data_IF_496112419709
#
_entry.id   IF_496112419709
#
_cell.length_a   1.000
_cell.length_b   1.000
_cell.length_c   1.000
_cell.angle_alpha   90.00
_cell.angle_beta   90.00
_cell.angle_gamma   90.00
#
_symmetry.space_group_name_H-M   'P 1'
#
loop_
_entity.id
_entity.type
_entity.pdbx_description
1 polymer ?
#
# COMPACT_ATOMS: atom_id res chain seq x y z
N UNK A 1 -21.74 -14.15 -8.03
CA UNK A 1 -20.13 -14.60 -8.25
C UNK A 1 -19.75 -12.89 -8.56
N UNK A 2 -20.07 -12.12 -9.33
CA UNK A 2 -19.31 -10.72 -9.27
C UNK A 2 -19.20 -9.67 -8.19
N UNK A 3 -20.35 -10.17 -7.27
CA UNK A 3 -20.41 -8.99 -5.76
C UNK A 3 -19.24 -9.65 -4.41
N UNK A 4 -19.33 -10.80 -4.80
CA UNK A 4 -17.57 -11.63 -4.13
C UNK A 4 -16.32 -10.95 -4.23
N UNK A 5 -16.21 -10.99 -5.45
CA UNK A 5 -14.93 -10.78 -5.96
C UNK A 5 -14.63 -9.26 -5.97
N UNK A 6 -15.83 -8.19 -6.63
CA UNK A 6 -15.26 -6.83 -5.79
C UNK A 6 -15.31 -6.82 -4.61
N UNK A 7 -16.32 -7.28 -3.61
CA UNK A 7 -15.93 -7.23 -2.46
C UNK A 7 -14.55 -7.81 -2.08
N UNK A 8 -13.70 -8.60 -2.21
CA UNK A 8 -12.32 -8.29 -1.89
C UNK A 8 -10.91 -7.62 -2.65
N UNK A 9 -11.38 -6.80 -3.41
CA UNK A 9 -10.55 -6.01 -4.30
C UNK A 9 -10.72 -4.51 -3.52
N UNK A 10 -12.38 -4.43 -2.91
CA UNK A 10 -13.12 -3.36 -1.90
C UNK A 10 -11.96 -3.55 -0.79
N UNK A 11 -12.06 -4.96 0.29
CA UNK A 11 -11.02 -4.82 1.30
C UNK A 11 -9.72 -4.54 1.08
N UNK A 12 -9.08 -5.45 -0.27
CA UNK A 12 -7.86 -5.16 0.20
C UNK A 12 -7.39 -4.02 -0.37
N UNK A 13 -8.35 -2.81 -0.95
CA UNK A 13 -8.42 -1.26 -0.97
C UNK A 13 -8.24 -0.76 -0.03
N UNK A 14 -9.06 -1.58 1.19
CA UNK A 14 -9.15 -0.11 2.16
C UNK A 14 -8.38 -0.66 3.19
N UNK A 15 -7.62 -1.96 2.99
CA UNK A 15 -6.32 -1.84 3.59
C UNK A 15 -5.19 -1.33 3.53
N UNK A 16 -4.90 -1.23 1.78
CA UNK A 16 -3.25 -0.42 1.53
C UNK A 16 -3.90 0.61 1.30
N UNK A 17 -4.46 1.43 1.19
CA UNK A 17 -4.69 2.99 0.93
C UNK A 17 -4.82 3.67 2.27
N UNK A 18 -5.29 3.38 3.50
CA UNK A 18 -4.46 3.96 4.81
C UNK A 18 -3.41 3.68 5.26
N UNK A 19 -3.01 1.97 4.82
CA UNK A 19 -1.61 1.62 5.55
C UNK A 19 -0.68 2.40 4.81
N UNK A 20 -0.86 3.17 3.37
CA UNK A 20 0.18 3.95 2.59
C UNK A 20 -0.02 5.21 2.77
N UNK A 21 -1.10 5.98 3.40
CA UNK A 21 -1.45 7.23 4.04
C UNK A 21 -0.85 7.73 5.08
N UNK A 22 -1.14 6.73 6.15
CA UNK A 22 -0.75 6.68 7.14
C UNK A 22 1.16 6.50 7.35
N UNK A 23 1.54 5.40 6.91
CA UNK A 23 3.17 5.49 6.31
C UNK A 23 3.68 6.91 6.08
N UNK A 24 3.27 7.45 5.08
CA UNK A 24 3.42 8.92 4.15
C UNK A 24 3.43 10.11 5.43
N UNK A 25 1.99 10.19 5.93
CA UNK A 25 1.71 11.28 7.08
C UNK A 25 3.32 11.41 8.01
N UNK A 26 3.47 9.74 9.01
CA UNK A 26 3.81 9.77 9.88
C UNK A 26 5.95 9.91 9.17
N UNK A 27 5.99 9.45 8.40
CA UNK A 27 7.39 9.93 7.60
C UNK A 27 7.45 11.33 7.78
N UNK A 28 6.91 11.88 7.35
CA UNK A 28 6.90 13.66 7.13
C UNK A 28 7.33 13.93 8.15
N UNK A 29 6.08 13.50 9.41
CA UNK A 29 6.15 14.31 10.18
C UNK A 29 7.74 14.51 11.09
N UNK A 30 8.00 12.77 10.94
CA UNK A 30 9.59 12.08 11.72
C UNK A 30 10.88 13.08 10.67
N UNK A 31 10.96 12.97 9.33
CA UNK A 31 11.09 13.94 8.81
C UNK A 31 11.68 15.42 9.01
N UNK A 32 10.35 16.44 9.12
CA UNK A 32 10.29 17.63 9.73
C UNK A 32 10.32 18.07 10.86
N UNK A 33 10.61 16.60 11.34
CA UNK A 33 11.21 16.53 13.22
C UNK A 33 12.73 17.01 13.14
N UNK A 34 13.75 16.13 12.60
CA UNK A 34 14.75 15.83 12.66
C UNK A 34 15.46 15.42 10.96
N UNK A 35 15.85 15.41 10.21
CA UNK A 35 16.14 15.35 8.62
C UNK A 35 17.39 14.69 9.05
N UNK A 36 18.25 14.76 9.89
CA UNK A 36 19.76 14.39 10.37
C UNK A 36 19.54 12.49 11.14
N UNK A 37 18.44 12.96 11.91
CA UNK A 37 18.13 11.10 12.50
C UNK A 37 17.03 10.61 11.99
N UNK A 38 16.65 10.83 10.63
CA UNK A 38 15.44 10.33 10.07
C UNK A 38 15.94 8.80 9.84
N UNK A 39 15.37 7.48 10.20
CA UNK A 39 15.40 6.46 10.28
C UNK A 39 13.54 5.83 9.91
N UNK A 40 13.97 5.29 8.09
CA UNK A 40 12.65 4.71 7.95
C UNK A 40 12.09 3.51 9.00
N UNK A 41 10.76 2.75 9.82
CA UNK A 41 10.47 1.93 10.55
C UNK A 41 9.79 1.42 9.79
N UNK A 42 9.81 0.01 9.53
CA UNK A 42 8.90 -1.27 9.37
C UNK A 42 6.77 -0.59 9.42
N UNK A 43 7.33 -0.46 10.86
CA UNK A 43 5.95 0.32 11.33
C UNK A 43 5.95 1.18 12.29
N UNK A 44 5.08 2.29 12.15
CA UNK A 44 5.25 3.30 12.73
C UNK A 44 3.90 3.19 13.55
N UNK A 45 4.30 2.64 14.95
CA UNK A 45 3.18 2.63 16.35
C UNK A 45 3.28 4.06 16.90
N UNK A 46 2.01 4.26 17.07
CA UNK A 46 1.72 5.57 17.45
C UNK A 46 2.04 4.86 18.94
N UNK A 47 1.75 6.47 20.50
CA UNK A 47 1.65 5.94 21.37
C UNK A 47 0.25 5.64 21.98
N UNK A 48 -0.96 6.02 21.36
CA UNK A 48 -2.54 5.69 21.73
C UNK A 48 -2.76 4.45 20.81
N UNK A 49 -3.07 3.57 21.81
CA UNK A 49 -3.66 2.22 21.10
C UNK A 49 -4.56 2.38 20.07
N UNK A 50 -5.52 3.34 20.29
CA UNK A 50 -6.66 3.43 19.19
C UNK A 50 -6.03 3.91 17.67
N UNK A 51 -4.84 4.48 17.67
CA UNK A 51 -4.70 4.63 16.44
C UNK A 51 -3.69 3.45 16.09
N UNK A 52 -3.62 2.07 16.70
CA UNK A 52 -2.62 1.20 16.19
C UNK A 52 -4.25 0.45 15.29
N UNK A 53 -5.08 0.84 14.91
CA UNK A 53 -6.29 -0.57 14.61
C UNK A 53 -6.18 -0.74 13.32
N UNK A 54 -4.79 -0.19 12.69
CA UNK A 54 -4.53 -0.80 11.36
C UNK A 54 -3.86 -2.21 11.40
N UNK A 55 -3.04 -2.08 12.02
CA UNK A 55 -2.53 -3.66 12.50
C UNK A 55 -3.28 -4.28 13.14
N UNK A 56 -3.80 -4.09 14.35
CA UNK A 56 -4.30 -5.71 14.63
C UNK A 56 -6.16 -5.67 13.37
N UNK A 57 -6.26 -4.78 12.84
CA UNK A 57 -7.25 -4.89 11.65
C UNK A 57 -6.42 -6.25 10.75
N UNK A 58 -5.50 -5.97 9.92
CA UNK A 58 -4.52 -6.70 9.50
C UNK A 58 -4.36 -7.92 9.74
N UNK A 59 -3.63 -8.19 11.22
CA UNK A 59 -3.75 -9.53 12.01
C UNK A 59 -5.05 -10.16 12.02
N UNK A 60 -5.94 -9.97 12.22
CA UNK A 60 -7.23 -10.95 12.18
C UNK A 60 -7.76 -10.93 10.67
N UNK A 61 -7.47 -10.07 9.63
CA UNK A 61 -8.17 -9.83 8.60
C UNK A 61 -7.28 -10.87 7.05
N UNK A 62 -6.07 -11.34 7.23
CA UNK A 62 -5.31 -11.60 6.93
C UNK A 62 -4.90 -13.08 6.76
N UNK A 63 -5.58 -13.29 7.84
CA UNK A 63 -5.58 -15.35 8.26
C UNK A 63 -7.02 -15.39 7.43
N UNK A 64 -7.85 -15.04 7.61
CA UNK A 64 -9.16 -14.79 7.46
C UNK A 64 -9.53 -14.85 5.53
N UNK A 65 -8.66 -14.29 5.40
CA UNK A 65 -8.54 -13.66 3.38
C UNK A 65 -7.78 -15.25 3.53
N UNK A 66 -6.76 -15.76 4.15
CA UNK A 66 -5.63 -16.66 3.39
C UNK A 66 -6.99 -18.60 3.59
N UNK A 67 -7.13 -18.22 4.69
CA UNK A 67 -8.28 -19.67 5.02
C UNK A 67 -9.55 -19.36 3.69
N UNK A 68 -9.96 -18.46 3.95
CA UNK A 68 -10.97 -18.09 2.41
C UNK A 68 -10.76 -19.13 1.07
N UNK A 69 -9.37 -18.62 0.49
CA UNK A 69 -8.65 -18.43 -0.50
C UNK A 69 -8.24 -20.00 -0.70
N UNK A 70 -8.06 -20.85 0.95
CA UNK A 70 -7.88 -22.39 0.81
C UNK A 70 -9.20 -23.11 0.38
N UNK A 71 -10.16 -22.62 1.67
CA UNK A 71 -11.82 -23.15 1.22
C UNK A 71 -12.30 -22.97 -0.15
N UNK A 72 -11.64 -22.05 -0.82
CA UNK A 72 -12.26 -22.03 -2.51
C UNK A 72 -11.10 -22.36 -3.19
N UNK A 73 -9.94 -22.96 -3.17
CA UNK A 73 -9.02 -24.21 -3.71
C UNK A 73 -9.73 -25.41 -3.63
N UNK A 74 -10.28 -25.71 -2.20
CA UNK A 74 -10.61 -26.90 -1.85
C UNK A 74 -12.09 -27.28 -2.52
N UNK A 75 -13.22 -26.25 -2.54
CA UNK A 75 -14.68 -25.85 -3.40
C UNK A 75 -14.59 -26.21 -4.92
N UNK A 76 -13.97 -25.34 -5.53
CA UNK A 76 -13.98 -25.50 -6.85
C UNK A 76 -13.38 -26.37 -7.21
N UNK A 77 -13.99 -27.64 -7.75
CA UNK A 77 -13.46 -28.91 -8.63
C UNK A 77 -12.92 -28.72 -9.62
N UNK A 78 -13.44 -27.63 -10.56
CA UNK A 78 -13.81 -28.77 -11.94
C UNK A 78 -12.56 -27.99 -12.89
N UNK A 79 -11.79 -27.53 -12.53
CA UNK A 79 -10.30 -27.04 -13.52
C UNK A 79 -9.03 -26.59 -12.79
N UNK A 80 -8.46 -27.30 -13.34
CA UNK A 80 -6.57 -27.77 -12.05
C UNK A 80 -5.98 -26.41 -12.33
N UNK A 81 -6.01 -25.88 -13.36
CA UNK A 81 -5.34 -24.16 -13.63
C UNK A 81 -5.76 -23.19 -12.12
N UNK A 82 -6.90 -23.33 -13.08
CA UNK A 82 -7.95 -22.06 -11.29
C UNK A 82 -7.48 -21.89 -9.96
N UNK A 83 -6.98 -23.91 -9.91
CA UNK A 83 -7.15 -24.16 -8.55
C UNK A 83 -5.73 -23.44 -7.90
N UNK A 84 -4.98 -23.63 -8.40
CA UNK A 84 -3.46 -23.95 -7.96
C UNK A 84 -2.71 -22.22 -7.48
N UNK A 85 -3.38 -21.48 -8.61
CA UNK A 85 -3.65 -19.95 -8.14
C UNK A 85 -3.77 -19.37 -7.04
N UNK A 86 -5.01 -20.10 -6.69
CA UNK A 86 -5.89 -19.86 -5.24
C UNK A 86 -5.11 -20.28 -4.29
N UNK A 87 -4.06 -20.95 -4.31
CA UNK A 87 -3.19 -21.44 -3.51
C UNK A 87 -1.81 -20.83 -3.39
N UNK A 88 -1.26 -20.06 -4.59
CA UNK A 88 -0.11 -19.38 -4.44
C UNK A 88 -0.83 -18.04 -4.15
N UNK A 89 -1.80 -17.68 -4.02
CA UNK A 89 -2.28 -16.24 -3.30
C UNK A 89 -2.34 -16.35 -1.84
N UNK A 90 -2.96 -17.50 -1.27
CA UNK A 90 -3.16 -18.17 -0.01
C UNK A 90 -1.56 -17.86 0.54
N UNK A 91 -0.54 -18.78 0.14
CA UNK A 91 0.63 -18.46 0.22
C UNK A 91 1.24 -17.63 0.33
N UNK A 92 0.96 -16.79 -0.38
CA UNK A 92 1.88 -15.01 -0.29
C UNK A 92 0.45 -14.04 0.63
N UNK A 93 -0.47 -14.45 0.65
CA UNK A 93 -1.55 -13.55 1.84
C UNK A 93 -0.53 -13.93 3.36
N UNK A 94 -0.66 -15.37 3.55
CA UNK A 94 -0.03 -16.08 4.38
C UNK A 94 1.41 -15.71 5.51
N UNK A 95 2.44 -15.32 3.86
CA UNK A 95 3.82 -14.72 4.20
C UNK A 95 3.86 -13.43 4.56
N UNK A 96 2.91 -12.68 4.13
CA UNK A 96 2.97 -11.26 4.62
C UNK A 96 2.05 -11.27 6.17
N UNK A 97 1.08 -12.19 6.33
CA UNK A 97 0.85 -12.74 7.51
C UNK A 97 1.73 -12.59 8.81
N UNK A 98 2.99 -13.69 8.28
CA UNK A 98 3.92 -14.30 8.73
C UNK A 98 4.58 -12.79 9.35
N UNK A 99 4.89 -12.27 8.70
CA UNK A 99 5.69 -10.62 8.67
C UNK A 99 5.38 -10.11 9.60
N UNK A 100 3.73 -9.76 9.17
CA UNK A 100 2.99 -8.62 10.46
C UNK A 100 3.36 -9.50 12.14
N UNK A 101 3.48 -10.45 11.79
CA UNK A 101 3.16 -11.34 13.20
C UNK A 101 4.52 -10.91 13.52
N UNK A 102 5.55 -10.69 13.27
CA UNK A 102 6.90 -10.87 13.20
C UNK A 102 7.33 -9.51 14.21
N UNK A 103 6.88 -8.25 13.20
CA UNK A 103 6.29 -7.01 13.36
C UNK A 103 6.22 -6.95 14.85
N UNK A 104 4.59 -7.41 15.05
CA UNK A 104 4.17 -7.21 16.11
C UNK A 104 4.62 -7.88 17.44
N UNK A 105 5.49 -9.20 17.11
CA UNK A 105 6.37 -9.91 18.29
C UNK A 105 7.61 -9.03 18.67
N UNK A 106 8.04 -8.36 17.59
CA UNK A 106 9.10 -7.55 17.84
C UNK A 106 8.10 -5.98 18.84
N UNK A 107 7.94 -5.44 18.34
CA UNK A 107 7.09 -4.50 19.34
C UNK A 107 6.55 -4.93 20.54
N UNK A 108 5.66 -5.74 20.74
CA UNK A 108 5.37 -6.00 21.98
C UNK A 108 6.48 -6.59 22.80
N UNK A 109 7.41 -7.20 22.38
CA UNK A 109 8.01 -8.35 23.39
C UNK A 109 9.45 -6.99 23.32
N UNK A 110 9.81 -5.63 23.02
CA UNK A 110 10.70 -5.25 22.68
C UNK A 110 11.96 -5.92 22.18
N UNK A 111 11.76 -6.60 21.39
CA UNK A 111 12.59 -7.47 21.19
C UNK A 111 13.80 -6.80 19.88
N UNK A 112 14.63 -6.03 20.63
CA UNK A 112 15.87 -5.36 20.56
C UNK A 112 16.79 -6.02 19.50
N UNK A 113 16.68 -7.18 19.34
CA UNK A 113 17.87 -8.16 18.44
C UNK A 113 17.39 -8.32 16.89
N UNK A 114 16.14 -7.85 16.68
CA UNK A 114 15.66 -8.19 15.12
C UNK A 114 16.04 -6.81 14.86
N UNK A 115 17.13 -6.18 13.92
CA UNK A 115 16.70 -4.86 13.19
C UNK A 115 15.78 -4.77 11.67
N UNK A 116 15.39 -3.60 11.60
CA UNK A 116 14.22 -2.99 10.99
C UNK A 116 15.00 -3.67 9.35
N UNK A 117 15.92 -3.80 9.55
CA UNK A 117 16.46 -3.81 8.00
C UNK A 117 16.27 -5.23 7.76
N UNK A 118 16.28 -6.33 8.61
CA UNK A 118 15.89 -7.69 7.94
C UNK A 118 14.52 -7.58 7.82
N UNK A 119 13.31 -7.23 8.53
CA UNK A 119 11.88 -7.48 7.94
C UNK A 119 11.61 -6.16 6.85
N UNK A 120 12.40 -5.12 6.26
CA UNK A 120 12.31 -4.78 5.58
C UNK A 120 12.97 -5.63 4.01
N UNK A 121 14.01 -6.60 4.41
CA UNK A 121 14.13 -7.70 3.40
C UNK A 121 13.14 -8.81 3.37
N UNK A 122 12.33 -9.01 4.23
CA UNK A 122 11.51 -10.15 4.37
C UNK A 122 10.29 -9.79 3.59
N UNK A 123 9.90 -8.11 3.92
CA UNK A 123 8.79 -7.76 2.87
C UNK A 123 9.02 -7.35 1.24
N UNK A 124 10.62 -7.11 1.23
CA UNK A 124 11.03 -7.21 -0.34
C UNK A 124 10.61 -8.40 -0.85
N UNK A 125 11.27 -9.69 -0.31
CA UNK A 125 10.95 -11.12 -0.77
C UNK A 125 9.82 -11.04 -0.78
N UNK A 126 8.40 -11.08 0.00
CA UNK A 126 7.22 -11.30 0.06
C UNK A 126 6.58 -10.24 -1.49
N UNK A 127 6.83 -9.07 -2.13
CA UNK A 127 6.49 -8.40 -3.08
C UNK A 127 7.00 -9.19 -4.16
N UNK A 128 8.17 -9.32 -3.96
CA UNK A 128 8.76 -10.07 -5.63
C UNK A 128 7.97 -11.34 -5.69
N UNK A 129 7.75 -12.48 -4.78
CA UNK A 129 7.08 -13.45 -4.56
C UNK A 129 5.88 -13.18 -5.12
N UNK A 130 5.09 -12.03 -4.12
CA UNK A 130 3.56 -11.59 -5.10
C UNK A 130 3.84 -11.22 -6.32
N UNK A 131 4.46 -10.68 -7.02
CA UNK A 131 4.83 -10.07 -8.39
C UNK A 131 5.04 -11.70 -9.60
N UNK A 132 5.49 -12.39 -9.06
CA UNK A 132 5.53 -13.77 -9.68
C UNK A 132 4.78 -14.37 -9.82
N UNK A 133 3.73 -14.58 -9.15
CA UNK A 133 2.13 -15.38 -8.66
C UNK A 133 1.29 -14.33 -8.97
N UNK A 134 1.45 -12.83 -8.88
CA UNK A 134 0.31 -12.26 -10.09
C UNK A 134 0.42 -12.93 -11.39
N UNK A 135 0.93 -12.66 -12.75
CA UNK A 135 1.48 -12.84 -13.73
C UNK A 135 0.88 -13.84 -14.71
N UNK A 136 0.62 -14.87 -13.93
CA UNK A 136 0.08 -16.33 -14.37
C UNK A 136 -1.75 -16.58 -14.10
N UNK A 137 -2.14 -15.97 -15.44
CA UNK A 137 -4.04 -16.40 -15.97
C UNK A 137 -4.73 -15.65 -16.36
N UNK A 138 -4.36 -13.93 -16.67
CA UNK A 138 -5.62 -13.23 -17.07
C UNK A 138 -4.60 -12.59 -18.71
N UNK A 139 -5.14 -12.67 -19.52
CA UNK A 139 -5.05 -12.59 -20.83
C UNK A 139 -5.86 -11.19 -21.54
N UNK A 140 -5.67 -10.35 -22.51
CA UNK A 140 -6.15 -9.52 -23.01
C UNK A 140 -6.05 -7.96 -22.18
N UNK A 141 -7.51 -7.49 -21.88
CA UNK A 141 -7.27 -6.29 -21.23
C UNK A 141 -7.30 -6.39 -19.77
N UNK A 142 -7.64 -7.14 -19.03
CA UNK A 142 -7.39 -7.28 -17.94
C UNK A 142 -6.24 -7.92 -17.44
N UNK A 143 -5.52 -8.76 -18.47
CA UNK A 143 -3.83 -8.76 -17.93
C UNK A 143 -3.31 -7.85 -17.64
N UNK A 144 -3.64 -6.60 -18.57
CA UNK A 144 -3.17 -5.01 -18.32
C UNK A 144 -3.18 -4.61 -17.09
N UNK A 145 -4.64 -4.36 -16.24
CA UNK A 145 -4.62 -3.92 -15.39
C UNK A 145 -3.59 -4.59 -13.94
N UNK A 146 -3.78 -6.05 -14.47
CA UNK A 146 -3.01 -7.04 -13.61
C UNK A 146 -1.81 -6.81 -13.90
N UNK A 147 -1.03 -6.30 -14.91
CA UNK A 147 0.37 -6.00 -14.83
C UNK A 147 0.96 -4.73 -14.44
N UNK A 148 -0.16 -3.67 -14.42
CA UNK A 148 0.31 -2.47 -13.76
C UNK A 148 0.20 -2.87 -12.07
N UNK A 149 -0.60 -3.60 -11.45
CA UNK A 149 -0.55 -3.71 -10.69
C UNK A 149 0.80 -4.85 -10.54
N UNK A 150 1.53 -5.30 -11.15
CA UNK A 150 2.80 -6.25 -11.03
C UNK A 150 3.82 -5.63 -10.57
N UNK A 151 3.91 -4.21 -11.69
CA UNK A 151 4.81 -2.84 -11.50
C UNK A 151 5.05 -1.86 -10.30
N UNK A 152 3.52 -2.34 -10.08
CA UNK A 152 3.96 -1.37 -8.71
C UNK A 152 4.36 -1.85 -7.35
N UNK A 153 4.23 -3.42 -7.12
CA UNK A 153 4.76 -4.90 -6.69
C UNK A 153 6.04 -4.44 -6.72
N UNK A 154 6.57 -4.38 -7.75
CA UNK A 154 8.26 -4.32 -7.99
C UNK A 154 8.53 -3.05 -7.48
N UNK A 155 8.25 -1.62 -7.69
CA UNK A 155 8.38 -0.80 -7.21
C UNK A 155 8.14 -0.36 -5.87
N UNK A 156 7.43 -1.12 -5.11
CA UNK A 156 7.16 -1.54 -3.36
C UNK A 156 8.35 -2.36 -3.25
N UNK A 157 8.76 -3.48 -3.65
CA UNK A 157 10.17 -4.39 -3.74
C UNK A 157 11.11 -3.72 -3.66
N UNK A 158 11.60 -2.85 -4.38
CA UNK A 158 12.70 -1.96 -4.93
C UNK A 158 13.07 -1.39 -3.85
N UNK A 159 11.67 0.12 -3.36
CA UNK A 159 11.86 0.22 -2.65
C UNK A 159 12.41 -0.11 -0.93
N UNK A 160 11.54 -1.45 -0.80
CA UNK A 160 11.82 -2.09 0.41
C UNK A 160 13.15 -2.79 0.67
N UNK A 161 14.11 -3.05 -0.46
CA UNK A 161 15.20 -3.23 -0.79
C UNK A 161 16.41 -2.56 -0.53
N UNK A 162 15.92 -1.36 -1.11
CA UNK A 162 16.78 0.05 -0.83
C UNK A 162 16.92 0.42 1.04
N UNK A 163 15.60 0.34 1.56
CA UNK A 163 16.18 0.69 3.03
C UNK A 163 16.06 -0.37 3.89
N UNK A 164 16.37 -1.63 3.26
CA UNK A 164 16.95 -2.56 3.44
C UNK A 164 18.90 -1.99 4.30
N UNK A 165 18.89 -1.25 2.92
CA UNK A 165 20.94 -1.52 3.28
C UNK A 165 20.68 -0.29 3.59
N UNK A 166 19.82 0.86 3.23
CA UNK A 166 20.09 2.39 3.56
C UNK A 166 18.41 2.90 4.41
N UNK A 167 18.17 2.40 5.66
CA UNK A 167 17.13 2.83 6.34
C UNK A 167 17.04 4.52 6.44
N UNK A 168 17.87 5.22 6.43
CA UNK A 168 17.57 6.60 6.50
C UNK A 168 17.17 7.63 5.03
N UNK A 169 17.45 6.53 4.12
CA UNK A 169 16.68 6.94 2.87
C UNK A 169 15.44 7.63 2.68
N UNK A 170 14.70 8.90 3.27
CA UNK A 170 13.48 9.06 2.84
C UNK A 170 12.59 9.57 1.97
N UNK A 171 13.40 9.37 0.95
CA UNK A 171 12.97 8.96 -0.42
C UNK A 171 12.78 7.51 -1.29
N UNK A 172 13.02 6.49 -0.41
CA UNK A 172 12.60 5.71 -0.83
C UNK A 172 11.94 5.29 -0.29
N UNK A 173 11.37 5.69 1.47
CA UNK A 173 10.45 5.86 2.11
C UNK A 173 9.34 6.18 1.49
N UNK A 174 9.34 7.74 0.85
CA UNK A 174 8.19 8.12 0.44
C UNK A 174 7.89 7.68 -0.81
N UNK A 175 8.44 7.04 -1.49
CA UNK A 175 8.51 6.36 -2.90
C UNK A 175 7.08 5.11 -2.49
N UNK A 176 7.99 3.66 -1.77
CA UNK A 176 7.00 3.15 -0.93
C UNK A 176 6.03 3.37 -0.34
N UNK A 177 5.69 4.59 0.50
CA UNK A 177 4.04 4.55 0.69
C UNK A 177 3.72 5.36 -0.19
N UNK A 178 3.93 6.28 -1.48
CA UNK A 178 3.07 6.22 -2.81
C UNK A 178 2.53 5.12 -3.04
N UNK A 179 3.51 4.42 -3.53
CA UNK A 179 3.41 2.98 -3.85
C UNK A 179 1.99 1.92 -3.25
N UNK A 180 2.22 2.11 -2.38
CA UNK A 180 0.96 1.52 -1.66
C UNK A 180 0.03 2.60 -1.47
N UNK A 181 -0.58 3.20 -1.13
CA UNK A 181 -1.50 3.92 -1.77
C UNK A 181 -1.87 3.89 -3.28
N UNK A 182 -0.94 3.80 -4.11
CA UNK A 182 -1.33 3.68 -5.56
C UNK A 182 -1.75 2.48 -5.86
N UNK A 183 -1.40 1.68 -5.10
CA UNK A 183 -1.70 -0.39 -4.80
C UNK A 183 -2.71 -0.47 -4.46
N UNK A 184 -3.43 0.53 -3.39
CA UNK A 184 -4.60 -0.15 -2.93
C UNK A 184 -5.71 0.71 -3.73
N UNK A 185 -5.62 1.75 -4.27
CA UNK A 185 -6.09 2.52 -5.27
C UNK A 185 -6.41 1.77 -6.67
N UNK A 186 -5.33 1.23 -7.70
CA UNK A 186 -5.45 0.84 -8.45
C UNK A 186 -6.20 -0.58 -8.19
N UNK A 187 -5.73 -1.39 -7.21
CA UNK A 187 -6.71 -2.72 -6.85
C UNK A 187 -8.23 -2.27 -6.91
N UNK A 188 -9.01 -1.51 -6.61
CA UNK A 188 -10.09 -0.77 -6.34
C UNK A 188 -10.62 -0.97 -7.89
N UNK A 189 -9.56 0.22 -8.70
CA UNK A 189 -9.67 0.24 -10.15
C UNK A 189 -9.74 -0.96 -11.16
N UNK A 190 -8.98 -1.72 -10.71
CA UNK A 190 -9.43 -3.36 -11.31
C UNK A 190 -10.35 -3.77 -10.98
N UNK A 191 -11.23 -3.81 -9.40
CA UNK A 191 -12.57 -4.73 -9.15
C UNK A 191 -13.38 -3.81 -9.42
N UNK A 192 -13.64 -2.63 -10.26
CA UNK A 192 -14.33 -1.93 -10.47
C UNK A 192 -14.59 -2.33 -11.73
N UNK A 193 -13.64 -1.93 -13.09
CA UNK A 193 -13.14 -2.20 -14.16
C UNK A 193 -13.69 -3.65 -14.16
N UNK A 194 -13.44 -4.77 -13.94
CA UNK A 194 -13.75 -6.01 -14.21
C UNK A 194 -15.27 -6.62 -13.07
N UNK A 195 -15.80 -5.89 -12.67
CA UNK A 195 -16.93 -6.54 -11.83
C UNK A 195 -18.41 -5.44 -11.70
N UNK A 196 -18.16 -4.50 -12.24
CA UNK A 196 -19.01 -3.26 -12.48
C UNK A 196 -19.28 -2.97 -13.80
N UNK A 197 -20.38 -2.98 -14.41
CA UNK A 197 -20.60 -2.88 -15.21
C UNK A 197 -21.15 -1.19 -15.49
N UNK A 198 -20.74 -0.46 -14.85
CA UNK A 198 -20.60 1.19 -15.09
C UNK A 198 -19.55 1.57 -15.86
N UNK A 199 -18.25 0.82 -15.00
CA UNK A 199 -16.83 0.77 -15.54
C UNK A 199 -16.45 0.15 -16.67
N UNK A 200 -17.19 -1.05 -17.00
CA UNK A 200 -16.37 -2.24 -18.02
C UNK A 200 -16.30 -1.22 -19.32
N UNK A 201 -15.39 -1.81 -19.93
CA UNK A 201 -14.66 -1.23 -21.35
C UNK A 201 -15.91 -1.06 -22.05
N UNK A 202 -16.54 -0.55 -23.00
CA UNK A 202 -17.37 -0.48 -24.02
C UNK A 202 -16.72 -1.37 -25.28
N UNK A 203 -17.44 -2.16 -25.76
CA UNK A 203 -16.60 -3.20 -26.73
C UNK A 203 -16.23 -4.36 -26.23
N UNK A 204 -15.80 -4.74 -25.17
CA UNK A 204 -15.20 -6.08 -24.42
C UNK A 204 -16.37 -6.89 -24.01
N UNK A 205 -16.57 -8.11 -24.29
CA UNK A 205 -17.75 -9.04 -23.63
C UNK A 205 -17.42 -9.64 -22.57
N UNK A 206 -17.44 -10.19 -21.48
CA UNK A 206 -17.15 -11.16 -20.21
C UNK A 206 -17.48 -12.37 -21.41
N UNK A 207 -16.18 -13.36 -21.61
CA UNK A 207 -15.89 -14.93 -21.82
C UNK A 207 -16.93 -15.26 -20.70
N UNK A 208 -18.05 -15.81 -20.50
CA UNK A 208 -18.38 -16.70 -19.46
C UNK A 208 -18.98 -16.63 -18.10
N UNK A 209 -19.90 -17.12 -17.80
CA UNK A 209 -21.09 -16.54 -16.75
C UNK A 209 -19.97 -16.00 -15.17
N UNK A 210 -19.06 -15.49 -15.57
CA UNK A 210 -18.45 -15.34 -14.22
C UNK A 210 -17.00 -15.09 -14.23
N UNK A 211 -16.72 -15.21 -15.39
CA UNK A 211 -15.37 -15.78 -15.18
C UNK A 211 -14.37 -13.51 -15.67
N UNK A 212 -13.28 -13.40 -15.04
CA UNK A 212 -12.64 -12.14 -14.82
C UNK A 212 -11.88 -12.49 -16.15
N UNK A 213 -12.33 -13.23 -17.76
CA UNK A 213 -11.98 -13.29 -18.98
C UNK A 213 -12.71 -12.36 -19.50
N UNK A 214 -12.04 -11.07 -19.82
CA UNK A 214 -12.42 -10.00 -20.89
C UNK A 214 -11.95 -9.76 -21.93
N UNK A 215 -12.41 -10.90 -23.61
CA UNK A 215 -12.38 -10.66 -24.72
C UNK A 215 -12.61 -9.80 -25.67
N UNK A 216 -11.92 -8.96 -26.19
CA UNK A 216 -12.31 -7.20 -27.19
C UNK A 216 -12.79 -8.98 -28.40
N UNK A 217 -13.61 -8.20 -29.12
CA UNK A 217 -14.08 -8.81 -30.39
C UNK A 217 -13.34 -8.37 -31.65
N UNK A 218 -12.62 -7.11 -31.71
CA UNK A 218 -11.74 -6.79 -32.46
C UNK A 218 -9.93 -6.25 -31.71
N UNK A 219 -9.07 -6.35 -32.34
CA UNK A 219 -7.66 -5.75 -32.16
C UNK A 219 -7.72 -4.28 -31.80
N UNK A 220 -8.49 -3.74 -32.49
CA UNK A 220 -8.09 -1.81 -32.29
C UNK A 220 -8.96 -1.28 -31.18
N UNK A 221 -10.04 -2.39 -30.33
CA UNK A 221 -10.78 -1.55 -29.26
C UNK A 221 -9.82 -2.63 -27.84
N UNK A 222 -9.39 -3.63 -28.29
CA UNK A 222 -7.89 -3.46 -27.14
C UNK A 222 -6.60 -2.65 -26.79
N UNK A 223 -6.47 -1.70 -27.46
CA UNK A 223 -5.53 -1.19 -28.23
C UNK A 223 -6.14 0.36 -27.81
N UNK A 224 -7.36 0.63 -27.44
CA UNK A 224 -8.13 1.69 -27.03
C UNK A 224 -8.09 1.27 -25.64
N UNK A 225 -8.75 0.57 -25.26
CA UNK A 225 -8.95 -0.06 -23.83
C UNK A 225 -7.53 0.12 -22.90
N UNK A 226 -6.38 -0.43 -23.20
CA UNK A 226 -4.97 -0.34 -22.80
C UNK A 226 -4.91 1.19 -23.33
N UNK A 227 -4.67 2.24 -23.69
CA UNK A 227 -4.42 3.60 -23.64
C UNK A 227 -5.25 4.50 -22.84
N UNK A 228 -6.75 3.63 -22.44
CA UNK A 228 -7.50 4.68 -21.86
C UNK A 228 -7.05 4.41 -20.07
N UNK A 229 -6.78 2.73 -20.28
CA UNK A 229 -6.40 2.23 -18.96
C UNK A 229 -5.24 2.94 -18.11
N UNK A 230 -3.96 3.17 -19.73
CA UNK A 230 -3.28 3.98 -19.41
C UNK A 230 -2.88 5.74 -18.93
N UNK A 231 -4.05 5.66 -19.74
CA UNK A 231 -4.58 7.27 -19.10
C UNK A 231 -4.61 7.47 -17.39
N UNK A 232 -5.87 6.19 -17.16
CA UNK A 232 -6.72 6.57 -15.70
C UNK A 232 -5.13 6.16 -14.65
N UNK A 233 -4.15 5.30 -14.95
CA UNK A 233 -3.09 5.08 -14.39
C UNK A 233 -2.08 6.27 -14.00
N UNK A 234 -2.25 7.05 -15.35
CA UNK A 234 -1.51 8.13 -15.11
C UNK A 234 -1.66 9.06 -14.13
N UNK A 235 -3.58 9.25 -14.34
CA UNK A 235 -3.92 9.97 -13.52
C UNK A 235 -3.88 9.61 -11.93
N UNK A 236 -4.39 8.73 -11.79
CA UNK A 236 -3.61 8.08 -10.37
C UNK A 236 -2.47 8.68 -9.86
N UNK A 237 -1.31 7.96 -10.89
CA UNK A 237 0.04 8.61 -9.96
C UNK A 237 0.21 10.16 -9.73
N UNK A 238 -0.17 10.63 -10.95
CA UNK A 238 -0.43 12.29 -10.65
C UNK A 238 -1.32 12.86 -9.53
N UNK A 239 -2.43 12.37 -8.68
CA UNK A 239 -3.04 12.90 -8.21
C UNK A 239 -2.89 12.15 -6.28
N UNK A 240 -2.19 11.17 -6.38
CA UNK A 240 -1.05 10.52 -5.08
C UNK A 240 -0.06 11.31 -4.78
N UNK A 241 0.85 11.85 -5.92
CA UNK A 241 2.00 12.81 -6.21
C UNK A 241 1.80 14.55 -5.58
N UNK A 242 0.56 14.56 -6.28
CA UNK A 242 0.16 16.21 -5.51
C UNK A 242 -0.69 16.14 -4.34
N UNK A 243 -1.70 14.83 -3.46
CA UNK A 243 -1.97 14.93 -2.24
C UNK A 243 -0.82 14.87 -1.30
N UNK A 244 0.28 13.68 -2.05
CA UNK A 244 1.57 13.96 -1.24
C UNK A 244 2.57 15.25 -0.54
N UNK A 245 2.29 15.71 -2.21
CA UNK A 245 3.32 17.57 -1.81
C UNK A 245 2.54 18.30 -0.84
N UNK A 246 1.14 18.30 -1.36
CA UNK A 246 0.59 19.03 -0.60
C UNK A 246 0.52 18.67 1.04
N UNK A 247 0.08 17.99 1.54
CA UNK A 247 0.49 17.07 2.51
C UNK A 247 1.52 17.45 2.93
N UNK A 248 2.62 16.99 2.48
CA UNK A 248 3.66 17.64 2.77
C UNK A 248 4.12 18.96 3.11
N UNK A 249 3.63 20.02 2.54
CA UNK A 249 3.82 21.30 2.46
C UNK A 249 2.64 21.89 3.80
N UNK A 250 1.48 21.47 4.04
CA UNK A 250 0.82 21.75 4.66
C UNK A 250 1.48 21.47 6.21
N UNK A 251 2.20 20.27 6.37
CA UNK A 251 2.40 19.31 7.50
C UNK A 251 3.86 20.64 8.07
N UNK A 252 4.14 20.96 7.03
CA UNK A 252 5.71 22.02 7.56
C UNK A 252 4.95 23.30 7.84
N UNK A 253 4.11 23.99 7.26
CA UNK A 253 3.55 25.07 7.70
C UNK A 253 2.73 24.91 8.64
N UNK A 254 2.03 23.93 9.03
CA UNK A 254 1.31 23.62 10.36
C UNK A 254 2.63 23.94 11.44
N UNK A 255 3.49 22.34 11.46
CA UNK A 255 5.19 22.69 12.38
C UNK A 255 5.59 24.03 12.47
N UNK A 256 5.83 25.00 11.45
CA UNK A 256 6.49 26.08 11.44
C UNK A 256 5.77 27.34 12.89
N UNK A 257 3.89 27.12 12.06
CA UNK A 257 3.44 28.10 13.31
C UNK A 257 3.50 27.43 14.59
N UNK A 258 3.56 26.21 14.67
CA UNK A 258 3.86 25.71 16.27
C UNK A 258 5.58 25.86 16.61
N UNK A 259 6.40 26.02 16.23
CA UNK A 259 7.37 26.51 16.45
C UNK A 259 7.41 27.96 16.37
N UNK A 260 6.66 29.02 16.29
CA UNK A 260 6.67 30.08 15.97
C UNK A 260 5.90 30.86 17.25
N UNK A 261 5.01 30.03 17.70
CA UNK A 261 3.69 30.21 18.52
C UNK A 261 4.79 29.88 19.76
N UNK A 262 5.67 28.91 20.28
CA UNK A 262 6.29 28.90 21.29
C UNK A 262 7.46 29.54 21.42
N UNK A 263 8.34 30.09 20.74
CA UNK A 263 8.99 30.92 20.66
C UNK A 263 8.80 32.48 20.34
N UNK A 264 7.63 32.10 20.85
CA UNK A 264 6.81 33.94 21.60
C UNK A 264 6.45 33.61 22.49
N UNK A 265 5.96 32.44 23.23
CA UNK A 265 6.13 32.18 24.55
C UNK A 265 7.29 32.07 25.42
N UNK A 266 8.43 31.84 24.87
CA UNK A 266 9.71 31.82 25.57
C UNK A 266 9.91 33.28 25.56
N UNK A 267 9.58 34.05 24.71
CA UNK A 267 10.47 35.57 24.19
C UNK A 267 9.82 36.22 25.64
N UNK A 268 8.59 35.87 25.82
CA UNK A 268 7.50 37.01 27.06
C UNK A 268 7.69 36.53 28.33
N UNK A 269 8.48 35.35 28.23
CA UNK A 269 8.46 34.83 29.73
C UNK A 269 10.17 35.02 30.40
N UNK A 270 10.56 35.67 29.81
CA UNK A 270 12.35 36.14 29.93
C UNK A 270 12.01 37.25 30.58
N UNK A 271 12.57 37.39 32.00
CA UNK A 271 12.24 38.58 32.97
C UNK A 271 13.31 40.20 32.26
N UNK A 272 12.34 41.00 32.38
CA UNK A 272 13.78 42.71 32.20
C UNK A 272 14.08 42.22 33.35
N UNK A 273 15.70 42.27 32.55
CA UNK A 273 16.65 42.55 33.74
C UNK A 273 16.18 43.57 34.32
N UNK A 274 16.43 43.80 35.89
CA UNK A 274 16.52 45.17 36.60
C UNK A 274 17.45 45.89 36.49
N UNK A 275 17.06 47.12 35.99
CA UNK A 275 18.52 48.01 36.17
C UNK A 275 18.52 48.66 37.49
N UNK A 276 19.24 47.73 37.91
CA UNK A 276 20.22 48.63 39.52
C UNK A 276 20.55 50.12 38.88
N UNK A 277 19.77 51.45 39.23
CA UNK A 277 19.88 52.56 39.78
C UNK A 277 20.01 52.69 40.55
N UNK A 278 22.00 52.88 40.52
CA UNK A 278 22.67 53.30 41.37
C UNK A 278 22.57 55.12 41.38
#
# INVERSE_FOLDING_TARGET
MSSTSLATHLTASLFLCPLGLRRLLLSFSLYLNNPSLFRSRTWYLSQSKWKNLDIYSLLILLPIASFSHVVFFLAFSETPTHKFSFLQQSVVISFFWAILILIFVKESLDLFSIPDNLVFAFAAIAFLIEFYMTGSGVVGVGGWLYRLLGYLTVLCAACCVHLSVRPGAFFAEFLLSCGLVLKGSWVMQVGLSLYSDAFGLKGCGKIGRGEADVKCELDDDVWRGVALINLVFVGHVVVVMVISFVSFGLLHSMKRREGNVQGSESMLMHPLPEIEIE
#
